data_IF_391800134413
#
_entry.id   IF_391800134413
#
_cell.length_a   1.000
_cell.length_b   1.000
_cell.length_c   1.000
_cell.angle_alpha   90.00
_cell.angle_beta   90.00
_cell.angle_gamma   90.00
#
_symmetry.space_group_name_H-M   'P 1'
#
loop_
_entity.id
_entity.type
_entity.pdbx_description
1 polymer ?
#
# COMPACT_ATOMS: atom_id res chain seq x y z
N UNK A 1 3.58 -2.70 14.66
CA UNK A 1 4.18 -1.32 14.85
C UNK A 1 3.17 -0.58 14.88
N UNK A 2 2.44 -0.13 13.45
CA UNK A 2 1.71 0.87 12.97
C UNK A 2 -0.07 0.62 13.42
N UNK A 3 -0.60 -0.42 13.12
CA UNK A 3 -1.66 -1.60 13.76
C UNK A 3 -1.69 -0.82 15.24
N UNK A 4 -0.74 -0.84 16.12
CA UNK A 4 -0.44 -0.91 17.32
C UNK A 4 -0.77 0.52 17.43
N UNK A 5 -0.39 1.73 17.18
CA UNK A 5 -0.46 2.92 16.71
C UNK A 5 -1.55 3.73 16.46
N UNK A 6 -2.44 2.65 15.65
CA UNK A 6 -3.31 3.36 15.46
C UNK A 6 -4.98 3.02 16.50
N UNK A 7 -4.12 1.92 17.31
CA UNK A 7 -5.23 1.44 18.39
C UNK A 7 -4.97 2.21 19.59
N UNK A 8 -4.00 2.62 19.55
CA UNK A 8 -3.98 3.62 20.70
C UNK A 8 -4.49 5.03 20.16
N UNK A 9 -4.01 5.81 19.30
CA UNK A 9 -4.62 6.50 18.75
C UNK A 9 -6.20 6.99 18.88
N UNK A 10 -6.69 6.14 18.38
CA UNK A 10 -8.44 5.77 18.86
C UNK A 10 -8.87 6.17 20.08
N UNK A 11 -7.74 5.83 21.65
CA UNK A 11 -7.95 6.33 22.59
C UNK A 11 -7.88 7.80 23.34
N UNK A 12 -6.78 7.90 22.14
CA UNK A 12 -5.96 9.42 23.03
C UNK A 12 -7.04 10.35 22.50
N UNK A 13 -7.80 11.02 21.88
CA UNK A 13 -8.92 11.90 21.66
C UNK A 13 -9.46 11.86 23.01
N UNK A 14 -9.78 11.10 24.25
CA UNK A 14 -10.08 11.75 25.85
C UNK A 14 -9.16 12.15 26.59
N UNK A 15 -7.65 12.14 26.40
CA UNK A 15 -6.40 11.94 27.47
C UNK A 15 -6.05 13.28 27.52
N UNK A 16 -5.22 13.84 26.82
CA UNK A 16 -4.39 15.22 27.28
C UNK A 16 -4.32 16.35 25.69
N UNK A 17 -4.74 17.88 26.53
CA UNK A 17 -4.05 18.83 25.90
C UNK A 17 -2.59 18.98 25.43
N UNK A 18 -1.63 18.28 26.28
CA UNK A 18 -0.27 18.52 26.70
C UNK A 18 0.26 17.23 25.32
N UNK A 19 -0.73 16.47 25.12
CA UNK A 19 -0.18 15.70 23.58
C UNK A 19 -0.57 16.49 22.24
N UNK A 20 -1.11 17.72 22.23
CA UNK A 20 -1.54 18.12 21.13
C UNK A 20 -0.25 18.41 20.05
N UNK A 21 0.81 18.81 20.41
CA UNK A 21 1.88 18.95 19.58
C UNK A 21 2.68 17.72 19.73
N UNK A 22 2.67 16.59 20.69
CA UNK A 22 3.31 15.36 19.59
C UNK A 22 3.03 14.65 18.67
N UNK A 23 1.38 14.80 18.53
CA UNK A 23 0.05 14.13 17.94
C UNK A 23 0.30 14.31 16.65
N UNK A 24 0.73 13.36 15.45
CA UNK A 24 0.31 13.85 13.97
C UNK A 24 -0.85 14.63 13.89
N UNK A 25 -1.17 15.70 12.92
CA UNK A 25 -2.76 15.94 12.51
C UNK A 25 -3.20 15.40 12.52
N UNK A 26 -4.65 15.48 12.13
CA UNK A 26 -5.98 14.69 11.75
C UNK A 26 -5.17 14.22 10.10
N UNK A 27 -4.84 14.86 9.64
CA UNK A 27 -4.83 15.12 8.01
C UNK A 27 -3.69 13.53 7.84
N UNK A 28 -2.34 14.39 8.46
CA UNK A 28 -1.51 13.18 8.54
C UNK A 28 -1.95 11.87 8.81
N UNK A 29 -2.36 11.64 9.84
CA UNK A 29 -3.19 10.30 10.54
C UNK A 29 -3.67 9.77 8.98
N UNK A 30 -4.93 10.58 8.72
CA UNK A 30 -5.40 9.75 7.35
C UNK A 30 -4.62 9.43 6.22
N UNK A 31 -3.49 10.35 5.83
CA UNK A 31 -2.49 10.19 4.98
C UNK A 31 -1.45 9.10 5.47
N UNK A 32 -1.36 8.63 7.07
CA UNK A 32 -0.85 7.18 6.98
C UNK A 32 -1.57 6.09 7.44
N UNK A 33 -3.04 6.58 7.51
CA UNK A 33 -3.71 5.20 7.54
C UNK A 33 -3.61 4.87 5.75
N UNK A 34 -4.38 5.73 4.78
CA UNK A 34 -3.87 5.34 3.39
C UNK A 34 -2.65 4.33 2.94
N UNK A 35 -1.32 5.09 3.74
CA UNK A 35 -0.37 4.36 3.47
C UNK A 35 -0.07 3.00 3.98
N UNK A 36 -0.86 3.22 5.00
CA UNK A 36 -0.91 1.40 6.06
C UNK A 36 -1.43 0.51 5.26
N UNK A 37 -2.86 0.55 4.43
CA UNK A 37 -3.61 0.27 3.81
C UNK A 37 -2.76 -0.20 2.46
N UNK A 38 -2.08 0.45 2.03
CA UNK A 38 -1.22 0.48 0.48
C UNK A 38 -0.03 -0.59 1.02
N UNK A 39 0.61 -0.66 2.07
CA UNK A 39 1.58 -1.24 2.54
C UNK A 39 1.15 -2.75 2.74
N UNK A 40 0.19 -2.78 3.46
CA UNK A 40 -0.70 -4.06 3.60
C UNK A 40 -0.89 -4.82 2.68
N UNK A 41 -1.36 -4.26 1.32
CA UNK A 41 -1.63 -4.98 0.22
C UNK A 41 -0.31 -5.21 -0.58
N UNK A 42 1.03 -4.43 -0.85
CA UNK A 42 1.88 -4.73 -1.19
C UNK A 42 2.50 -6.09 -0.35
N UNK A 43 2.74 -6.08 1.28
CA UNK A 43 2.86 -7.34 1.79
C UNK A 43 2.32 -8.64 1.66
N UNK A 44 0.89 -8.41 1.41
CA UNK A 44 0.19 -9.53 0.92
C UNK A 44 0.33 -10.11 -0.90
N UNK A 45 0.74 -9.03 -1.85
CA UNK A 45 1.58 -9.46 -2.92
C UNK A 45 2.69 -10.35 -2.66
N UNK A 46 3.69 -10.10 -1.69
CA UNK A 46 4.89 -10.08 -0.90
C UNK A 46 4.95 -11.81 -0.96
N UNK A 47 3.70 -12.09 0.11
CA UNK A 47 3.74 -12.90 1.13
C UNK A 47 3.28 -14.01 -0.29
N UNK A 48 2.20 -13.80 -1.09
CA UNK A 48 2.07 -14.72 -2.04
C UNK A 48 3.07 -14.99 -3.08
N UNK A 49 4.15 -14.23 -3.22
CA UNK A 49 5.05 -14.09 -4.49
C UNK A 49 5.82 -15.64 -3.49
N UNK A 50 6.35 -15.29 -2.33
CA UNK A 50 7.46 -16.10 -1.53
C UNK A 50 7.02 -17.26 -1.66
N UNK A 51 5.10 -17.43 -2.07
CA UNK A 51 4.55 -19.23 -2.26
C UNK A 51 5.81 -19.91 -2.87
N UNK A 52 5.88 -21.62 -2.34
CA UNK A 52 6.38 -22.89 -3.30
C UNK A 52 6.47 -22.47 -4.44
N UNK A 53 4.96 -22.92 -5.04
CA UNK A 53 4.37 -22.88 -6.17
C UNK A 53 3.82 -21.89 -6.85
N UNK A 54 4.43 -20.58 -7.37
CA UNK A 54 3.83 -19.81 -8.31
C UNK A 54 4.41 -20.46 -9.68
N UNK A 55 3.37 -20.00 -10.75
CA UNK A 55 3.63 -19.66 -12.44
C UNK A 55 4.01 -18.42 -12.41
N UNK A 56 5.02 -18.35 -13.35
CA UNK A 56 5.27 -17.12 -14.08
C UNK A 56 3.96 -15.97 -14.22
N UNK A 57 2.63 -17.10 -14.52
CA UNK A 57 1.41 -16.50 -15.00
C UNK A 57 0.86 -15.75 -13.68
N UNK A 58 0.90 -16.40 -12.64
CA UNK A 58 0.36 -16.21 -11.04
C UNK A 58 1.01 -14.86 -10.97
N UNK A 59 2.80 -14.83 -11.02
CA UNK A 59 3.24 -13.99 -10.67
C UNK A 59 3.21 -12.45 -11.32
N UNK A 60 2.81 -12.44 -12.61
CA UNK A 60 2.03 -11.62 -13.48
C UNK A 60 1.18 -10.94 -13.30
N UNK A 61 -0.13 -11.97 -12.75
CA UNK A 61 -1.48 -11.34 -12.28
C UNK A 61 -1.20 -10.58 -11.27
N UNK A 62 -0.02 -10.85 -10.10
CA UNK A 62 -0.10 -10.37 -8.85
C UNK A 62 0.36 -8.58 -9.06
N UNK A 63 1.69 -8.52 -9.97
CA UNK A 63 2.28 -6.74 -10.12
C UNK A 63 0.99 -6.72 -11.20
N UNK A 64 0.14 -7.34 -12.11
CA UNK A 64 -0.84 -6.48 -12.89
C UNK A 64 -1.76 -6.02 -12.11
N UNK A 65 -2.22 -6.45 -10.75
CA UNK A 65 -3.15 -6.28 -9.77
C UNK A 65 -2.75 -4.89 -8.83
N UNK A 66 -1.48 -5.23 -8.57
CA UNK A 66 -0.70 -4.00 -7.84
C UNK A 66 -0.49 -2.48 -9.07
N UNK A 67 -0.05 -2.58 -10.10
CA UNK A 67 0.06 -2.16 -11.34
C UNK A 67 -1.71 -1.26 -11.46
N UNK A 68 -2.25 -1.80 -11.11
CA UNK A 68 -3.64 -0.97 -11.58
C UNK A 68 -4.08 -0.53 -9.97
N UNK A 69 -3.18 -0.67 -8.51
CA UNK A 69 -3.75 -0.17 -7.55
C UNK A 69 -2.75 1.21 -7.47
N UNK A 70 -1.38 1.24 -7.85
CA UNK A 70 -0.58 2.23 -7.95
C UNK A 70 -0.18 3.53 -9.53
N UNK A 71 -1.38 3.66 -9.89
CA UNK A 71 -1.19 3.85 -11.52
C UNK A 71 -0.24 5.08 -10.85
N UNK A 72 0.05 6.11 -10.18
CA UNK A 72 1.03 6.63 -10.18
C UNK A 72 3.16 6.39 -10.18
N UNK A 73 2.93 5.53 -9.48
CA UNK A 73 4.12 5.20 -9.98
C UNK A 73 4.87 4.82 -11.32
N UNK A 74 3.76 4.43 -12.10
CA UNK A 74 3.96 4.15 -13.20
C UNK A 74 4.63 4.82 -14.54
N UNK A 75 4.24 6.39 -14.63
CA UNK A 75 5.37 7.38 -15.36
C UNK A 75 6.32 7.36 -15.59
N UNK A 76 7.27 6.70 -14.57
CA UNK A 76 8.79 6.56 -14.63
C UNK A 76 9.53 5.10 -15.91
N UNK A 77 8.24 4.66 -16.19
CA UNK A 77 8.60 3.11 -16.87
C UNK A 77 7.77 2.93 -18.04
N UNK A 78 8.45 4.02 -19.31
CA UNK A 78 7.51 3.66 -20.86
C UNK A 78 7.26 2.62 -21.47
N UNK A 79 8.23 1.81 -20.97
CA UNK A 79 8.48 0.61 -21.63
C UNK A 79 7.75 -0.76 -21.33
N UNK A 80 6.95 -0.48 -20.10
CA UNK A 80 6.21 -1.11 -19.95
C UNK A 80 4.89 -1.04 -20.46
N UNK A 81 4.70 0.24 -20.74
CA UNK A 81 3.01 0.32 -21.27
C UNK A 81 2.58 -0.42 -22.53
N UNK A 82 3.84 -0.13 -23.40
CA UNK A 82 4.10 -0.95 -24.37
C UNK A 82 4.12 -2.28 -24.29
N UNK A 83 4.17 -3.21 -23.10
CA UNK A 83 4.30 -4.66 -23.08
C UNK A 83 3.02 -4.84 -22.47
N UNK A 84 1.98 -4.15 -21.85
CA UNK A 84 0.70 -3.98 -21.62
C UNK A 84 -0.11 -3.86 -23.29
N UNK A 85 0.13 -3.02 -23.63
CA UNK A 85 -0.59 -2.56 -24.50
C UNK A 85 -0.85 -3.61 -26.04
N UNK A 86 0.02 -4.20 -25.98
CA UNK A 86 0.32 -5.18 -27.65
C UNK A 86 0.01 -6.15 -26.88
N UNK A 87 -1.01 -6.28 -26.42
CA UNK A 87 -1.96 -7.87 -26.08
C UNK A 87 -3.29 -7.87 -25.56
N UNK A 88 -3.82 -6.95 -25.92
CA UNK A 88 -5.81 -6.81 -26.30
C UNK A 88 -5.91 -6.82 -27.79
N UNK A 89 -4.80 -7.38 -28.61
CA UNK A 89 -5.26 -8.56 -29.44
C UNK A 89 -5.10 -9.87 -29.63
#
# INVERSE_FOLDING_TARGET
MVDRYFKIYGKLDRVDDALVDVIRTACENVQLKSLYEDFKKLEGVNKKLQAEMLSLHDVRLLFDQLIKHFPTTWPQYPHWSSFSASRTE
#
